data_IF_044851919192
#
_entry.id   IF_044851919192
#
_cell.length_a   1.000
_cell.length_b   1.000
_cell.length_c   1.000
_cell.angle_alpha   90.00
_cell.angle_beta   90.00
_cell.angle_gamma   90.00
#
_symmetry.space_group_name_H-M   'P 1'
#
loop_
_entity.id
_entity.type
_entity.pdbx_description
1 polymer ?
#
# COMPACT_ATOMS: atom_id res chain seq x y z
N UNK A 1 -41.75 29.31 -20.21
CA UNK A 1 -40.47 28.42 -20.59
C UNK A 1 -40.00 28.38 -19.58
N UNK A 2 -39.81 27.10 -19.46
CA UNK A 2 -38.40 26.30 -18.26
C UNK A 2 -37.22 27.11 -17.91
N UNK A 3 -37.34 26.99 -16.79
CA UNK A 3 -36.54 28.01 -16.00
C UNK A 3 -35.22 27.36 -16.25
N UNK A 4 -33.85 28.23 -16.65
CA UNK A 4 -32.45 27.76 -17.19
C UNK A 4 -31.66 26.91 -16.49
N UNK A 5 -31.74 25.57 -16.46
CA UNK A 5 -30.88 24.61 -15.62
C UNK A 5 -29.60 24.67 -16.16
N UNK A 6 -28.91 24.22 -14.63
CA UNK A 6 -27.13 23.82 -15.45
C UNK A 6 -27.03 22.48 -16.43
N UNK A 7 -26.35 23.02 -17.03
CA UNK A 7 -26.10 21.80 -18.67
C UNK A 7 -25.08 20.57 -17.67
N UNK A 8 -25.94 19.54 -18.07
CA UNK A 8 -25.34 17.90 -18.15
C UNK A 8 -24.01 17.89 -18.01
N UNK A 9 -23.33 17.87 -16.99
CA UNK A 9 -21.57 17.49 -16.54
C UNK A 9 -21.38 16.19 -16.83
N UNK A 10 -20.17 15.80 -17.64
CA UNK A 10 -19.76 14.33 -16.87
C UNK A 10 -18.82 14.83 -15.78
N UNK A 11 -18.92 13.80 -14.38
CA UNK A 11 -18.41 13.84 -13.19
C UNK A 11 -17.08 13.34 -13.50
N UNK A 12 -15.98 14.50 -13.03
CA UNK A 12 -14.78 13.91 -13.07
C UNK A 12 -14.47 12.96 -11.90
N UNK A 13 -13.21 11.66 -12.74
CA UNK A 13 -12.96 10.96 -11.79
C UNK A 13 -12.87 11.06 -10.15
N UNK A 14 -11.24 12.01 -10.28
CA UNK A 14 -10.74 12.73 -8.75
C UNK A 14 -12.36 13.27 -7.68
N UNK A 15 -11.86 12.53 -6.69
CA UNK A 15 -13.00 13.02 -5.35
C UNK A 15 -12.78 14.27 -5.53
N UNK A 16 -11.57 14.82 -5.08
CA UNK A 16 -11.77 16.46 -5.13
C UNK A 16 -12.44 17.41 -5.91
N UNK A 17 -12.00 16.98 -7.06
CA UNK A 17 -12.95 17.66 -8.12
C UNK A 17 -13.79 17.51 -8.71
N UNK A 18 -15.01 16.09 -8.13
CA UNK A 18 -15.97 15.90 -7.95
C UNK A 18 -16.65 16.58 -6.93
N UNK A 19 -16.18 16.68 -5.77
CA UNK A 19 -16.69 17.61 -4.93
C UNK A 19 -16.67 19.03 -5.33
N UNK A 20 -16.13 19.75 -5.98
CA UNK A 20 -15.87 20.98 -6.47
C UNK A 20 -17.02 21.41 -7.54
N UNK A 21 -16.90 20.03 -8.33
CA UNK A 21 -17.78 20.58 -9.79
C UNK A 21 -19.21 20.44 -9.31
N UNK A 22 -19.54 19.34 -8.46
CA UNK A 22 -21.12 18.84 -7.65
C UNK A 22 -21.47 20.05 -7.08
N UNK A 23 -20.50 20.83 -5.97
CA UNK A 23 -20.76 22.21 -5.04
C UNK A 23 -21.19 23.67 -6.21
N UNK A 24 -20.33 23.47 -7.43
CA UNK A 24 -20.83 24.41 -8.05
C UNK A 24 -22.60 24.09 -8.80
N UNK A 25 -22.30 23.37 -9.41
CA UNK A 25 -23.41 22.50 -10.20
C UNK A 25 -24.69 22.98 -9.27
N UNK A 26 -24.71 22.29 -8.08
CA UNK A 26 -25.83 22.30 -6.96
C UNK A 26 -26.13 23.89 -6.51
N UNK A 27 -25.01 24.34 -6.61
CA UNK A 27 -25.04 25.92 -5.79
C UNK A 27 -25.96 26.76 -7.37
N UNK A 28 -25.31 26.33 -8.75
CA UNK A 28 -26.21 26.68 -10.04
C UNK A 28 -27.46 26.49 -9.82
N UNK A 29 -27.58 24.74 -9.49
CA UNK A 29 -29.27 24.55 -9.67
C UNK A 29 -30.12 24.88 -8.51
N UNK A 30 -29.40 25.67 -7.33
CA UNK A 30 -30.50 26.14 -6.31
C UNK A 30 -30.64 27.11 -6.36
N UNK A 31 -29.38 27.97 -7.79
CA UNK A 31 -30.31 29.72 -7.71
C UNK A 31 -31.41 29.08 -8.44
N UNK A 32 -30.52 28.37 -10.02
CA UNK A 32 -31.95 28.13 -10.45
C UNK A 32 -33.37 28.05 -10.15
N UNK A 33 -33.63 26.87 -9.06
CA UNK A 33 -34.64 26.46 -7.99
C UNK A 33 -35.52 28.32 -7.74
N UNK A 34 -34.54 28.84 -6.53
CA UNK A 34 -35.27 29.86 -6.53
C UNK A 34 -35.67 30.90 -7.18
N UNK A 35 -35.28 31.38 -8.71
CA UNK A 35 -35.57 32.26 -9.24
C UNK A 35 -37.04 31.97 -10.45
N UNK A 36 -37.11 30.48 -10.22
CA UNK A 36 -38.42 29.53 -10.90
C UNK A 36 -39.41 30.36 -11.01
N UNK A 37 -39.94 31.24 -9.70
CA UNK A 37 -40.79 31.99 -9.31
C UNK A 37 -42.36 30.75 -9.77
N UNK A 38 -42.50 30.06 -9.24
CA UNK A 38 -43.51 28.75 -9.72
C UNK A 38 -43.22 27.88 -10.84
N UNK A 39 -42.33 28.60 -11.70
CA UNK A 39 -42.20 27.65 -13.34
C UNK A 39 -41.69 26.03 -13.03
N UNK A 40 -42.16 25.03 -13.50
CA UNK A 40 -41.42 23.77 -13.40
C UNK A 40 -39.94 23.69 -13.54
N UNK A 41 -39.56 22.79 -12.84
CA UNK A 41 -37.82 22.78 -13.11
C UNK A 41 -37.60 21.29 -14.04
N UNK A 42 -36.71 21.59 -14.48
CA UNK A 42 -36.89 20.21 -15.40
C UNK A 42 -36.21 18.84 -14.55
N UNK A 43 -36.72 18.03 -15.08
CA UNK A 43 -36.64 16.72 -14.24
C UNK A 43 -34.92 15.61 -14.73
N UNK A 44 -34.90 16.14 -16.15
CA UNK A 44 -33.50 15.79 -16.19
C UNK A 44 -32.37 16.08 -15.51
N UNK A 45 -32.37 17.63 -15.30
CA UNK A 45 -31.48 18.16 -14.26
C UNK A 45 -31.18 17.99 -13.06
N UNK A 46 -32.74 17.59 -12.41
CA UNK A 46 -32.44 16.81 -10.77
C UNK A 46 -31.86 15.60 -10.65
N UNK A 47 -32.19 15.00 -11.83
CA UNK A 47 -31.67 13.52 -11.71
C UNK A 47 -30.11 13.44 -11.92
N UNK A 48 -29.17 14.46 -12.42
CA UNK A 48 -28.20 14.69 -12.79
C UNK A 48 -27.32 14.83 -11.83
N UNK A 49 -28.06 16.03 -11.00
CA UNK A 49 -27.54 16.26 -9.42
C UNK A 49 -27.50 15.21 -8.49
N UNK A 50 -28.41 14.06 -8.79
CA UNK A 50 -28.54 12.87 -7.89
C UNK A 50 -27.62 12.22 -8.25
N UNK A 51 -27.19 11.28 -9.35
CA UNK A 51 -26.24 10.63 -10.25
C UNK A 51 -25.01 11.25 -9.72
N UNK A 52 -24.55 12.50 -9.58
CA UNK A 52 -23.17 12.98 -9.10
C UNK A 52 -23.31 13.17 -7.90
N UNK A 53 -24.37 13.12 -6.81
CA UNK A 53 -24.05 12.76 -5.72
C UNK A 53 -23.86 11.62 -5.37
N UNK A 54 -24.59 10.58 -5.61
CA UNK A 54 -24.70 9.13 -5.48
C UNK A 54 -22.77 8.71 -5.91
N UNK A 55 -22.54 8.88 -6.96
CA UNK A 55 -21.05 8.86 -7.35
C UNK A 55 -20.31 9.34 -6.73
N UNK A 56 -20.91 10.42 -6.07
CA UNK A 56 -19.15 11.38 -5.06
C UNK A 56 -19.53 10.29 -3.47
N UNK A 57 -20.76 9.52 -3.10
CA UNK A 57 -20.64 9.09 -2.29
C UNK A 57 -19.97 7.27 -2.39
N UNK A 58 -20.31 7.19 -3.08
CA UNK A 58 -19.63 5.50 -3.64
C UNK A 58 -17.86 6.08 -3.92
N UNK A 59 -17.28 7.56 -4.24
CA UNK A 59 -15.80 7.62 -4.40
C UNK A 59 -15.15 7.91 -2.73
N UNK A 60 -15.87 8.30 -1.98
CA UNK A 60 -15.97 8.48 -0.95
C UNK A 60 -15.73 7.04 -0.19
N UNK A 61 -16.87 6.43 -0.15
CA UNK A 61 -16.54 5.40 0.56
C UNK A 61 -15.50 4.27 0.35
N UNK A 62 -15.32 4.62 -0.82
CA UNK A 62 -13.98 3.31 -1.70
C UNK A 62 -12.54 4.26 -1.02
N UNK A 63 -12.54 5.31 -0.13
CA UNK A 63 -11.31 6.24 0.05
C UNK A 63 -10.50 5.01 1.49
N UNK A 64 -9.43 4.41 0.96
CA UNK A 64 -8.70 3.77 2.15
C UNK A 64 -8.34 4.47 3.32
N UNK A 65 -9.13 3.72 4.36
CA UNK A 65 -8.75 4.13 5.74
C UNK A 65 -7.30 4.53 6.05
N UNK A 66 -6.45 5.78 6.12
CA UNK A 66 -5.09 6.04 6.12
C UNK A 66 -4.73 5.08 7.30
N UNK A 67 -5.88 5.19 8.51
CA UNK A 67 -5.08 4.64 10.05
C UNK A 67 -4.72 3.29 9.73
N UNK A 68 -5.80 2.60 8.84
CA UNK A 68 -5.02 1.00 8.39
C UNK A 68 -3.80 0.79 7.65
N UNK A 69 -3.62 1.87 6.45
CA UNK A 69 -2.65 1.85 6.08
C UNK A 69 -1.34 1.95 6.36
N UNK A 70 -1.19 2.98 7.24
CA UNK A 70 -0.22 3.31 8.77
C UNK A 70 0.17 2.03 9.07
N UNK A 71 -0.75 1.77 9.71
CA UNK A 71 -0.68 0.42 10.97
C UNK A 71 0.06 -0.88 9.89
N UNK A 72 -0.70 -1.23 8.43
CA UNK A 72 0.17 -1.81 8.13
C UNK A 72 1.26 -1.95 7.31
N UNK A 73 1.74 -0.52 6.70
CA UNK A 73 3.26 -0.03 6.62
C UNK A 73 4.16 -0.32 8.10
N UNK A 74 3.99 0.40 9.11
CA UNK A 74 4.02 0.06 10.09
C UNK A 74 5.14 -1.15 10.69
N UNK A 75 3.81 -2.15 10.82
CA UNK A 75 3.72 -3.86 10.58
C UNK A 75 5.08 -4.42 10.07
N UNK A 76 4.46 -4.25 8.55
CA UNK A 76 5.61 -4.28 7.58
C UNK A 76 6.87 -3.90 8.28
N UNK A 77 6.81 -2.78 8.20
CA UNK A 77 8.41 -2.18 8.51
C UNK A 77 9.17 -3.12 10.13
N UNK A 78 8.30 -3.28 10.73
CA UNK A 78 8.77 -4.39 12.29
C UNK A 78 8.92 -5.43 11.91
N UNK A 79 7.86 -6.01 11.06
CA UNK A 79 8.68 -7.73 10.75
C UNK A 79 9.84 -7.44 9.63
N UNK A 80 9.54 -6.54 8.63
CA UNK A 80 11.67 -6.76 8.36
C UNK A 80 12.80 -6.42 9.00
N UNK A 81 12.09 -5.33 10.08
CA UNK A 81 13.09 -5.13 11.26
C UNK A 81 13.25 -6.16 11.66
N UNK A 82 13.06 -6.94 12.72
CA UNK A 82 13.35 -8.55 12.96
C UNK A 82 13.73 -9.68 12.13
N UNK A 83 13.15 -9.65 10.83
CA UNK A 83 13.84 -10.44 9.80
C UNK A 83 15.29 -10.11 9.24
N UNK A 84 15.25 -8.76 9.27
CA UNK A 84 16.99 -8.34 9.21
C UNK A 84 17.69 -8.76 10.66
N UNK A 85 17.46 -8.60 11.50
CA UNK A 85 18.46 -8.86 12.77
C UNK A 85 18.24 -10.10 12.88
N UNK A 86 17.35 -11.04 12.82
CA UNK A 86 17.31 -12.35 12.49
C UNK A 86 18.24 -12.49 11.99
N UNK A 87 18.62 -12.45 10.34
CA UNK A 87 19.40 -12.60 9.17
C UNK A 87 21.22 -12.64 9.96
N UNK A 88 20.85 -10.66 10.37
CA UNK A 88 22.52 -10.97 10.94
C UNK A 88 22.93 -11.64 12.16
N UNK A 89 21.85 -11.67 12.86
CA UNK A 89 22.36 -12.89 13.77
C UNK A 89 22.86 -14.14 13.36
N UNK A 90 22.19 -14.91 12.77
CA UNK A 90 22.27 -16.25 11.79
C UNK A 90 23.48 -16.09 10.92
N UNK A 91 23.81 -14.89 10.70
CA UNK A 91 25.01 -14.63 9.54
C UNK A 91 26.86 -14.66 10.49
N UNK A 92 26.13 -14.14 11.31
CA UNK A 92 27.24 -14.17 12.94
C UNK A 92 27.54 -15.18 12.95
N UNK A 93 26.64 -16.15 13.77
CA UNK A 93 26.44 -17.07 14.26
C UNK A 93 27.60 -18.11 13.01
N UNK A 94 27.07 -18.22 12.00
CA UNK A 94 27.83 -19.26 10.91
C UNK A 94 29.16 -19.20 10.72
N UNK A 95 29.55 -17.64 10.56
CA UNK A 95 30.59 -17.18 10.42
C UNK A 95 31.67 -17.55 11.61
N UNK A 96 31.16 -17.24 12.98
CA UNK A 96 31.80 -17.98 14.27
C UNK A 96 32.07 -19.46 13.61
N UNK A 97 31.28 -20.01 14.01
CA UNK A 97 31.34 -21.71 13.29
C UNK A 97 32.08 -22.02 12.68
N UNK A 98 32.04 -21.14 11.61
CA UNK A 98 33.46 -21.23 10.17
C UNK A 98 34.68 -21.12 10.96
N UNK A 99 34.66 -20.25 11.72
CA UNK A 99 36.28 -19.77 12.25
C UNK A 99 36.59 -20.81 13.33
N UNK A 100 35.67 -21.12 13.74
CA UNK A 100 36.10 -22.52 15.19
C UNK A 100 36.60 -23.54 14.44
N UNK A 101 35.61 -24.18 13.16
CA UNK A 101 35.69 -25.60 12.96
C UNK A 101 37.35 -25.31 11.65
N UNK A 102 37.57 -24.01 11.21
CA UNK A 102 38.72 -23.82 10.66
C UNK A 102 39.99 -24.08 11.31
N UNK A 103 39.83 -23.33 12.61
CA UNK A 103 41.11 -23.21 13.89
C UNK A 103 40.96 -24.61 14.25
N UNK A 104 40.28 -25.58 14.56
CA UNK A 104 40.06 -27.14 14.77
C UNK A 104 40.35 -27.93 13.52
N UNK A 105 40.28 -27.82 12.54
CA UNK A 105 40.97 -28.60 11.53
C UNK A 105 42.26 -28.27 11.28
N UNK A 106 42.92 -26.78 11.48
CA UNK A 106 44.47 -26.93 11.33
C UNK A 106 45.07 -27.46 12.70
N UNK A 107 44.80 -27.62 13.80
CA UNK A 107 45.08 -28.09 15.21
C UNK A 107 44.88 -29.35 14.54
N UNK A 108 44.24 -30.52 14.05
CA UNK A 108 44.12 -31.64 14.17
C UNK A 108 45.16 -32.43 13.81
N UNK A 109 46.70 -32.94 14.09
CA UNK A 109 47.42 -33.48 13.46
C UNK A 109 47.18 -34.57 12.67
N UNK A 110 47.66 -34.62 11.00
CA UNK A 110 47.25 -35.85 10.41
C UNK A 110 47.64 -37.33 10.81
N UNK A 111 46.70 -38.16 10.83
CA UNK A 111 47.14 -39.21 11.52
C UNK A 111 47.98 -40.17 10.53
N UNK A 112 49.55 -40.04 11.27
CA UNK A 112 50.68 -40.60 10.93
C UNK A 112 50.31 -42.24 10.59
N UNK A 113 49.76 -42.83 9.70
CA UNK A 113 49.56 -44.02 9.48
C UNK A 113 51.29 -45.31 9.88
N UNK A 114 51.11 -46.08 10.49
CA UNK A 114 52.45 -46.64 10.88
C UNK A 114 53.14 -47.31 9.74
N UNK A 115 53.97 -46.90 9.09
CA UNK A 115 55.13 -47.34 7.82
C UNK A 115 55.61 -48.70 8.52
N UNK A 116 55.10 -50.05 8.00
CA UNK A 116 56.17 -51.22 7.89
C UNK A 116 57.65 -51.30 8.30
N UNK A 117 57.94 -51.80 9.53
CA UNK A 117 59.33 -51.75 9.52
C UNK A 117 59.53 -53.12 9.18
N UNK A 118 60.45 -53.61 8.13
CA UNK A 118 60.97 -54.88 7.79
C UNK A 118 62.04 -54.85 8.51
N UNK A 119 62.66 -55.50 8.98
CA UNK A 119 64.16 -55.40 9.89
C UNK A 119 64.91 -56.04 8.74
N UNK A 120 66.20 -55.40 8.65
CA UNK A 120 67.21 -55.42 7.94
C UNK A 120 68.36 -56.26 8.48
N UNK A 121 68.38 -57.65 8.41
CA UNK A 121 70.32 -58.34 8.96
C UNK A 121 70.60 -57.21 8.46
N UNK A 122 71.78 -57.07 9.35
CA UNK A 122 73.32 -57.74 9.17
C UNK A 122 74.00 -58.05 10.73
#
# INVERSE_FOLDING_TARGET
MATPWPNDQAWPTPYREHAAELSRYLQTALKSIETANGQPIQPQGVRAAFIGALALIVKLQNIPDIGHVHQAIENLRMETKAANENAVRTTSSMRIAIQQNTAEIKEKPTPTSPLTQLPRKH
#
